data_IF_636245236505
#
_entry.id   IF_636245236505
#
_cell.length_a   1.000
_cell.length_b   1.000
_cell.length_c   1.000
_cell.angle_alpha   90.00
_cell.angle_beta   90.00
_cell.angle_gamma   90.00
#
_symmetry.space_group_name_H-M   'P 1'
#
loop_
_entity.id
_entity.type
_entity.pdbx_description
1 polymer ?
#
# COMPACT_ATOMS: atom_id res chain seq x y z
N UNK A 1 11.60 -23.38 17.63
CA UNK A 1 11.00 -23.43 16.68
C UNK A 1 10.17 -22.09 16.46
N UNK A 2 9.28 -21.82 17.07
CA UNK A 2 8.07 -20.52 17.27
C UNK A 2 9.58 -19.21 17.36
N UNK A 3 10.69 -19.21 18.42
CA UNK A 3 11.43 -17.96 18.11
C UNK A 3 11.82 -18.24 16.95
N UNK A 4 12.67 -19.02 16.01
CA UNK A 4 12.63 -19.30 14.81
C UNK A 4 12.02 -18.37 13.45
N UNK A 5 10.68 -18.72 13.65
CA UNK A 5 9.57 -18.09 13.07
C UNK A 5 9.17 -16.65 12.92
N UNK A 6 9.38 -16.46 14.77
CA UNK A 6 9.62 -15.30 14.68
C UNK A 6 10.44 -13.95 14.38
N UNK A 7 11.37 -14.47 13.82
CA UNK A 7 12.88 -14.17 13.69
C UNK A 7 12.95 -13.63 12.02
N UNK A 8 12.29 -14.99 11.32
CA UNK A 8 11.97 -14.58 10.08
C UNK A 8 10.66 -13.64 9.68
N UNK A 9 9.83 -13.74 10.50
CA UNK A 9 8.82 -12.36 10.07
C UNK A 9 9.41 -11.34 10.61
N UNK A 10 10.62 -11.01 11.45
CA UNK A 10 11.22 -9.77 11.94
C UNK A 10 11.96 -9.42 10.75
N UNK A 11 12.79 -10.25 9.94
CA UNK A 11 13.20 -9.90 8.66
C UNK A 11 11.97 -9.35 7.64
N UNK A 12 11.55 -10.05 7.50
CA UNK A 12 10.25 -9.62 5.89
C UNK A 12 9.90 -8.79 7.05
N UNK A 13 9.10 -8.17 7.96
CA UNK A 13 8.47 -7.07 8.51
C UNK A 13 9.34 -5.63 8.21
N UNK A 14 10.83 -5.69 8.22
CA UNK A 14 11.77 -4.80 8.03
C UNK A 14 11.94 -4.24 6.58
N UNK A 15 11.73 -5.75 5.85
CA UNK A 15 11.38 -5.22 4.57
C UNK A 15 10.36 -4.38 4.37
N UNK A 16 9.36 -5.02 4.63
CA UNK A 16 7.55 -4.19 4.58
C UNK A 16 7.89 -2.71 4.88
N UNK A 17 8.25 -2.68 6.56
CA UNK A 17 8.41 -1.24 6.27
C UNK A 17 9.26 -0.49 5.39
N UNK A 18 10.35 -0.87 5.04
CA UNK A 18 11.19 -0.21 4.13
C UNK A 18 10.10 0.31 2.77
N UNK A 19 9.47 -0.80 2.79
CA UNK A 19 8.94 -0.57 0.79
C UNK A 19 7.82 -0.03 0.93
N UNK A 20 7.23 0.01 2.58
CA UNK A 20 5.81 1.20 2.62
C UNK A 20 6.60 2.61 2.91
N UNK A 21 7.57 2.60 3.72
CA UNK A 21 8.21 4.04 3.41
C UNK A 21 8.11 5.08 2.19
N UNK A 22 8.68 3.72 1.37
CA UNK A 22 9.34 4.23 -0.03
C UNK A 22 8.02 4.23 -0.79
N UNK A 23 7.09 3.66 -0.88
CA UNK A 23 5.88 3.54 -1.48
C UNK A 23 5.30 4.97 -1.24
N UNK A 24 5.09 5.38 0.26
CA UNK A 24 4.00 6.68 0.92
C UNK A 24 5.19 7.56 0.36
N UNK A 25 6.10 7.83 0.22
CA UNK A 25 6.87 8.65 -0.56
C UNK A 25 6.40 9.27 -1.47
N UNK A 26 6.46 8.30 -2.09
CA UNK A 26 6.07 8.74 -3.91
C UNK A 26 4.32 8.75 -3.72
N UNK A 27 3.38 8.60 -2.56
CA UNK A 27 2.27 9.19 -2.52
C UNK A 27 2.24 10.97 -1.93
N UNK A 28 2.95 11.03 -1.05
CA UNK A 28 3.27 12.66 -0.95
C UNK A 28 3.50 13.33 -2.35
N UNK A 29 4.59 12.93 -3.08
CA UNK A 29 4.72 13.57 -4.95
C UNK A 29 3.03 13.27 -5.34
N UNK A 30 2.92 12.55 -5.40
CA UNK A 30 1.33 12.00 -6.34
C UNK A 30 0.28 12.92 -5.53
N UNK A 31 0.32 13.43 -4.39
CA UNK A 31 -0.49 14.06 -3.63
C UNK A 31 -0.29 15.78 -4.39
N UNK A 32 0.94 15.96 -4.49
CA UNK A 32 1.06 17.27 -4.70
C UNK A 32 1.04 17.60 -6.11
N UNK A 33 0.89 16.45 -6.81
CA UNK A 33 0.95 16.76 -8.29
C UNK A 33 -1.05 17.22 -8.96
N UNK A 34 -1.68 16.33 -7.74
CA UNK A 34 -2.97 16.08 -7.99
C UNK A 34 -3.28 17.35 -7.16
N UNK A 35 -2.78 18.28 -6.41
CA UNK A 35 -3.20 19.33 -5.87
C UNK A 35 -3.35 20.67 -7.16
N UNK A 36 -1.91 20.28 -7.45
CA UNK A 36 -1.13 21.38 -8.07
C UNK A 36 -2.05 21.44 -9.33
N UNK A 37 -2.78 20.56 -10.05
CA UNK A 37 -3.29 20.09 -11.12
C UNK A 37 -4.94 19.89 -11.17
N UNK A 38 -5.80 19.83 -9.91
CA UNK A 38 -6.78 20.09 -9.48
C UNK A 38 -7.99 18.46 -9.89
N UNK A 39 -6.81 17.68 -9.52
CA UNK A 39 -7.17 16.33 -9.44
C UNK A 39 -7.70 15.66 -8.13
N UNK A 40 -8.82 14.76 -8.15
CA UNK A 40 -9.11 14.21 -7.29
C UNK A 40 -8.19 13.15 -6.35
N UNK A 41 -8.07 13.20 -5.49
CA UNK A 41 -7.20 12.44 -4.55
C UNK A 41 -7.84 10.91 -4.69
N UNK A 42 -9.08 10.67 -4.93
CA UNK A 42 -9.87 9.23 -4.96
C UNK A 42 -9.90 8.71 -6.47
N UNK A 43 -9.21 7.80 -6.79
CA UNK A 43 -9.57 7.30 -7.95
C UNK A 43 -9.62 5.55 -7.91
N UNK A 44 -11.33 5.40 -7.97
CA UNK A 44 -11.32 4.10 -7.77
C UNK A 44 -11.13 3.15 -9.14
N UNK A 45 -10.79 3.27 -10.35
CA UNK A 45 -10.50 2.30 -11.18
C UNK A 45 -9.01 2.09 -11.29
N UNK A 46 -7.73 2.89 -10.26
CA UNK A 46 -6.84 2.65 -10.57
C UNK A 46 -6.53 1.73 -9.12
N UNK A 47 -7.51 1.73 -8.20
CA UNK A 47 -7.23 1.30 -6.80
C UNK A 47 -7.83 0.11 -6.88
N UNK A 48 -9.16 -0.06 -7.81
CA UNK A 48 -9.44 -1.97 -8.56
C UNK A 48 -8.56 -2.54 -9.03
N UNK A 49 -7.86 -1.75 -10.15
CA UNK A 49 -7.21 -2.26 -10.80
C UNK A 49 -6.12 -2.70 -9.98
N UNK A 50 -5.38 -2.41 -8.95
CA UNK A 50 -4.40 -2.82 -8.00
C UNK A 50 -4.56 -4.41 -7.36
N UNK A 51 -5.79 -3.74 -6.97
CA UNK A 51 -6.62 -5.20 -6.15
C UNK A 51 -7.18 -6.06 -7.10
N UNK A 52 -7.51 -6.04 -8.20
CA UNK A 52 -7.43 -7.71 -8.98
C UNK A 52 -5.87 -7.56 -9.56
N UNK A 53 -4.65 -6.84 -9.67
CA UNK A 53 -3.55 -8.00 -9.71
C UNK A 53 -3.56 -8.19 -9.01
N UNK A 54 -3.21 -8.09 -8.10
CA UNK A 54 -3.09 -9.60 -6.27
C UNK A 54 -3.16 -10.31 -7.03
N UNK A 55 -4.51 -10.94 -7.93
CA UNK A 55 -4.79 -12.01 -7.66
C UNK A 55 -3.77 -12.61 -8.77
N UNK A 56 -2.69 -12.78 -9.51
CA UNK A 56 -1.40 -13.03 -10.07
C UNK A 56 -0.72 -12.64 -9.68
N UNK A 57 -0.18 -12.06 -8.66
CA UNK A 57 1.03 -11.35 -7.63
C UNK A 57 1.34 -12.60 -6.58
N UNK A 58 0.34 -13.17 -6.11
CA UNK A 58 0.17 -13.69 -4.64
C UNK A 58 -0.24 -15.13 -4.88
N UNK A 59 -0.22 -16.25 -3.71
CA UNK A 59 -0.92 -17.67 -3.66
C UNK A 59 -2.61 -16.81 -3.40
N UNK A 60 -3.25 -18.12 -3.62
CA UNK A 60 -4.52 -18.26 -3.83
C UNK A 60 -4.80 -17.92 -1.85
N UNK A 61 -4.15 -18.43 -1.29
CA UNK A 61 -4.75 -18.57 -0.18
C UNK A 61 -4.57 -17.20 1.13
N UNK A 62 -3.61 -16.58 0.28
CA UNK A 62 -3.27 -15.48 0.99
C UNK A 62 -3.76 -14.13 0.19
N UNK A 63 -4.48 -14.55 -0.91
CA UNK A 63 -4.80 -12.95 -1.16
C UNK A 63 -5.62 -12.29 -0.67
N UNK A 64 -6.68 -13.09 -0.49
CA UNK A 64 -7.92 -12.55 0.29
C UNK A 64 -7.44 -11.88 1.82
N UNK A 65 -6.13 -11.84 2.37
CA UNK A 65 -5.78 -10.79 3.27
C UNK A 65 -5.09 -10.03 2.86
N UNK A 66 -4.28 -10.43 1.57
CA UNK A 66 -3.67 -9.32 0.90
C UNK A 66 -4.14 -8.24 0.71
N UNK A 67 -5.37 -8.50 0.13
CA UNK A 67 -5.96 -7.26 -0.57
C UNK A 67 -6.84 -6.50 0.61
N UNK A 68 -6.95 -7.29 1.69
CA UNK A 68 -7.53 -6.30 2.97
C UNK A 68 -6.10 -5.32 3.49
N UNK A 69 -5.00 -5.58 3.80
CA UNK A 69 -4.04 -5.38 3.71
C UNK A 69 -3.32 -3.99 3.00
N UNK A 70 -3.75 -4.39 1.52
CA UNK A 70 -3.77 -3.17 0.36
C UNK A 70 -4.82 -1.90 0.36
N UNK A 71 -5.78 -2.56 0.87
CA UNK A 71 -7.39 -1.20 0.89
C UNK A 71 -6.49 -0.54 2.29
N UNK A 72 -6.00 -0.92 3.13
CA UNK A 72 -5.27 0.00 4.28
C UNK A 72 -4.34 0.56 3.64
N UNK A 73 -3.53 0.12 3.11
CA UNK A 73 -2.49 1.06 2.71
C UNK A 73 -2.90 1.69 1.60
N UNK A 74 -3.92 1.73 0.71
CA UNK A 74 -4.71 2.63 -0.11
C UNK A 74 -5.52 4.02 0.59
N UNK A 75 -5.77 3.23 1.64
CA UNK A 75 -6.71 3.97 2.57
C UNK A 75 -5.95 5.20 3.61
N UNK A 76 -4.77 4.95 3.80
CA UNK A 76 -3.36 5.71 4.05
C UNK A 76 -2.76 6.56 3.08
N UNK A 77 -2.37 5.96 2.04
CA UNK A 77 -2.22 7.06 0.84
C UNK A 77 -3.38 7.90 0.69
N UNK A 78 -4.77 7.69 0.44
CA UNK A 78 -5.69 8.68 0.90
C UNK A 78 -5.33 10.12 1.60
N UNK A 79 -5.22 9.33 2.95
CA UNK A 79 -5.42 9.88 3.46
C UNK A 79 -4.07 11.01 4.20
N UNK A 80 -2.70 10.94 3.59
CA UNK A 80 -1.53 11.70 3.64
C UNK A 80 -1.85 12.44 2.60
N UNK A 81 -2.39 12.01 1.57
CA UNK A 81 -2.53 12.91 0.69
C UNK A 81 -3.31 14.34 0.92
N UNK A 82 -4.06 14.26 1.62
CA UNK A 82 -5.05 14.88 2.23
C UNK A 82 -4.56 15.85 2.92
N UNK A 83 -3.44 15.69 3.49
CA UNK A 83 -2.90 16.33 4.11
C UNK A 83 -1.76 17.21 3.67
N UNK A 84 -1.80 17.48 2.41
CA UNK A 84 -0.87 18.67 2.32
C UNK A 84 -1.51 19.72 1.72
N UNK A 85 -0.37 20.49 2.69
CA UNK A 85 -0.85 21.78 2.41
C UNK A 85 -0.65 22.62 1.07
#
# INVERSE_FOLDING_TARGET
MLEEYRKEISEIDKEIAALLDERFDICWEIGGYKKENGLPIMDEKVENKKLDSLNFLVSEENCIYIKEVFREIMRQSRSLQENID
#
